data_IF_927531045297
#
_entry.id   IF_927531045297
#
_cell.length_a   1.000
_cell.length_b   1.000
_cell.length_c   1.000
_cell.angle_alpha   90.00
_cell.angle_beta   90.00
_cell.angle_gamma   90.00
#
_symmetry.space_group_name_H-M   'P 1'
#
loop_
_entity.id
_entity.type
_entity.pdbx_description
1 polymer ?
#
# COMPACT_ATOMS: atom_id res chain seq x y z
N UNK A 1 -29.05 -10.22 10.46
CA UNK A 1 -28.32 -9.75 10.77
C UNK A 1 -27.31 -8.49 9.91
N UNK A 2 -27.94 -7.81 9.85
CA UNK A 2 -27.45 -6.44 8.89
C UNK A 2 -25.89 -6.54 8.79
N UNK A 3 -24.80 -6.34 8.04
CA UNK A 3 -23.09 -5.88 8.34
C UNK A 3 -23.17 -4.80 8.86
N UNK A 4 -22.51 -4.38 9.89
CA UNK A 4 -22.09 -2.54 10.05
C UNK A 4 -21.48 -2.12 9.26
N UNK A 5 -22.44 -1.02 8.92
CA UNK A 5 -22.66 0.41 8.27
C UNK A 5 -20.96 0.72 8.82
N UNK A 6 -19.83 0.78 7.64
CA UNK A 6 -18.80 1.20 7.96
C UNK A 6 -19.15 3.04 7.78
N UNK A 7 -19.50 3.69 9.64
CA UNK A 7 -19.09 5.05 9.54
C UNK A 7 -18.00 6.13 8.65
N UNK A 8 -18.06 6.23 7.81
CA UNK A 8 -17.18 7.30 7.14
C UNK A 8 -17.27 8.04 8.38
N UNK A 9 -15.80 8.47 8.92
CA UNK A 9 -15.75 9.50 10.05
C UNK A 9 -16.10 10.96 9.72
N UNK A 10 -17.02 11.80 10.76
CA UNK A 10 -17.61 12.98 10.09
C UNK A 10 -16.32 13.90 9.78
N UNK A 11 -16.34 14.54 8.98
CA UNK A 11 -14.94 15.93 8.28
C UNK A 11 -15.74 16.72 9.18
N UNK A 12 -14.88 17.28 9.81
CA UNK A 12 -15.60 18.43 10.48
C UNK A 12 -15.68 19.76 9.54
N UNK A 13 -17.07 20.35 9.42
CA UNK A 13 -17.67 21.13 8.74
C UNK A 13 -16.89 22.85 8.19
N UNK A 14 -17.01 22.93 7.29
CA UNK A 14 -16.43 24.39 7.42
C UNK A 14 -16.98 25.56 8.27
N UNK A 15 -18.61 24.96 8.17
CA UNK A 15 -19.21 26.10 9.31
C UNK A 15 -18.72 25.81 10.69
N UNK A 16 -18.68 24.61 10.98
CA UNK A 16 -17.83 24.49 12.78
C UNK A 16 -15.82 25.13 12.58
N UNK A 17 -15.77 24.77 11.45
CA UNK A 17 -14.56 25.46 11.33
C UNK A 17 -14.30 26.80 11.94
N UNK A 18 -15.01 27.44 10.78
CA UNK A 18 -15.43 29.20 10.79
C UNK A 18 -16.15 29.73 12.49
N UNK A 19 -16.72 28.78 12.93
CA UNK A 19 -17.25 28.82 14.56
C UNK A 19 -16.11 28.88 15.42
N UNK A 20 -14.77 27.80 15.08
CA UNK A 20 -13.64 27.61 15.82
C UNK A 20 -12.64 28.89 15.58
N UNK A 21 -12.58 29.07 14.40
CA UNK A 21 -12.25 30.53 14.53
C UNK A 21 -12.29 31.78 15.01
N UNK A 22 -13.88 31.90 14.84
CA UNK A 22 -14.23 33.37 15.76
C UNK A 22 -13.98 33.26 17.02
N UNK A 23 -14.07 31.90 17.65
CA UNK A 23 -13.45 31.92 19.11
C UNK A 23 -12.37 32.03 19.33
N UNK A 24 -11.64 31.34 19.30
CA UNK A 24 -10.67 31.54 19.23
C UNK A 24 -10.23 32.74 18.94
N UNK A 25 -10.26 33.91 17.95
CA UNK A 25 -10.22 35.11 18.32
C UNK A 25 -10.72 36.07 19.15
N UNK A 26 -11.67 35.86 19.87
CA UNK A 26 -12.38 36.49 20.72
C UNK A 26 -11.99 35.73 21.90
N UNK A 27 -11.66 34.94 22.28
CA UNK A 27 -10.91 34.41 23.18
C UNK A 27 -9.71 33.22 23.18
N UNK A 28 -8.44 33.45 22.92
CA UNK A 28 -7.47 33.40 22.93
C UNK A 28 -7.04 31.62 23.71
N UNK A 29 -7.22 31.75 24.91
CA UNK A 29 -7.35 30.61 25.92
C UNK A 29 -8.70 29.95 25.96
N UNK A 30 -9.07 29.67 24.96
CA UNK A 30 -10.52 29.10 25.12
C UNK A 30 -10.26 27.70 25.13
N UNK A 31 -11.29 27.49 26.01
CA UNK A 31 -11.20 25.76 26.81
C UNK A 31 -11.69 24.93 25.62
N UNK A 32 -10.87 24.20 24.63
CA UNK A 32 -11.33 23.57 23.75
C UNK A 32 -11.95 22.41 24.37
N UNK A 33 -12.03 21.75 25.02
CA UNK A 33 -13.00 20.58 25.98
C UNK A 33 -14.51 21.22 25.90
N UNK A 34 -15.00 22.24 26.18
CA UNK A 34 -15.94 23.41 26.60
C UNK A 34 -16.65 23.94 25.46
N UNK A 35 -15.69 24.24 24.63
CA UNK A 35 -16.39 25.26 23.02
C UNK A 35 -16.70 23.67 22.25
N UNK A 36 -15.69 22.13 22.38
CA UNK A 36 -16.22 21.21 21.36
C UNK A 36 -17.34 20.06 21.90
N UNK A 37 -17.51 20.27 22.98
CA UNK A 37 -19.05 19.72 24.03
C UNK A 37 -20.00 20.77 23.57
N UNK A 38 -20.10 22.12 23.05
CA UNK A 38 -21.06 23.05 23.01
C UNK A 38 -21.60 22.95 21.71
N UNK A 39 -20.61 22.35 20.92
CA UNK A 39 -20.48 22.24 19.10
C UNK A 39 -20.24 20.86 18.65
N UNK A 40 -20.95 19.54 19.76
CA UNK A 40 -21.24 18.56 19.23
C UNK A 40 -19.95 17.25 18.54
N UNK A 41 -18.74 18.11 18.83
CA UNK A 41 -17.55 17.68 18.10
C UNK A 41 -16.75 17.12 19.14
N UNK A 42 -15.93 15.91 18.37
CA UNK A 42 -14.87 15.54 19.36
C UNK A 42 -13.88 16.36 19.47
N UNK A 43 -13.38 16.15 20.95
CA UNK A 43 -12.25 17.09 21.35
C UNK A 43 -11.58 16.99 20.77
N UNK A 44 -10.83 15.30 20.62
CA UNK A 44 -9.42 15.24 19.56
C UNK A 44 -9.53 16.01 18.48
N UNK A 45 -10.08 15.82 17.51
CA UNK A 45 -10.50 16.69 16.25
C UNK A 45 -10.34 17.94 16.57
N UNK A 46 -10.90 18.55 17.55
CA UNK A 46 -10.28 20.26 17.16
C UNK A 46 -9.27 20.36 18.11
N UNK A 47 -8.57 19.61 18.55
CA UNK A 47 -6.93 19.45 18.84
C UNK A 47 -6.27 19.26 17.96
N UNK A 48 -6.77 18.77 17.20
CA UNK A 48 -5.92 18.66 15.42
C UNK A 48 -5.69 19.68 14.96
N UNK A 49 -6.61 20.74 14.81
CA UNK A 49 -7.01 21.84 14.39
C UNK A 49 -6.41 23.16 15.34
N UNK A 50 -6.20 23.08 16.17
CA UNK A 50 -5.64 24.19 17.23
C UNK A 50 -4.18 23.91 17.66
N UNK A 51 -3.32 24.94 17.33
CA UNK A 51 -2.16 24.46 17.78
C UNK A 51 -2.10 26.05 18.40
N UNK A 52 -1.38 25.96 20.26
CA UNK A 52 -0.90 27.35 20.51
C UNK A 52 -1.92 28.56 20.77
N UNK A 53 -3.79 28.18 20.85
CA UNK A 53 -4.69 29.00 20.78
C UNK A 53 -4.85 29.72 19.25
N UNK A 54 -4.42 29.02 17.91
CA UNK A 54 -4.12 29.60 17.31
C UNK A 54 -5.22 28.23 15.81
N UNK A 55 -5.59 28.79 14.77
CA UNK A 55 -5.70 27.48 13.95
C UNK A 55 -4.36 26.86 13.38
N UNK A 56 -4.57 25.56 12.92
CA UNK A 56 -3.33 25.40 12.35
C UNK A 56 -3.48 25.74 11.13
N UNK A 57 -1.98 25.75 10.20
CA UNK A 57 -1.90 26.02 9.15
C UNK A 57 -2.46 25.36 8.19
N UNK A 58 -3.33 24.02 8.11
CA UNK A 58 -3.99 23.21 7.63
C UNK A 58 -5.47 23.50 7.62
N UNK A 59 -5.96 24.04 9.13
CA UNK A 59 -7.23 24.20 9.13
C UNK A 59 -7.69 26.04 8.76
N UNK A 60 -6.57 27.05 8.58
CA UNK A 60 -6.77 27.68 8.15
C UNK A 60 -6.68 27.94 6.78
N UNK A 61 -6.07 27.35 5.97
CA UNK A 61 -6.12 26.66 4.75
C UNK A 61 -7.56 26.00 4.11
N UNK A 62 -8.20 25.51 4.80
CA UNK A 62 -9.20 24.82 4.40
C UNK A 62 -10.66 25.66 4.47
N UNK A 63 -10.21 26.76 5.57
CA UNK A 63 -11.18 28.31 5.43
C UNK A 63 -11.18 28.99 4.46
N UNK A 64 -9.57 28.93 3.72
CA UNK A 64 -9.38 30.07 2.59
C UNK A 64 -9.43 29.37 1.65
N UNK A 65 -9.91 27.75 1.23
CA UNK A 65 -10.12 27.33 0.06
C UNK A 65 -11.87 27.29 -0.08
N UNK A 66 -12.38 27.25 1.12
CA UNK A 66 -13.74 27.11 0.84
C UNK A 66 -14.83 28.73 1.03
N UNK A 67 -13.32 29.79 1.58
CA UNK A 67 -13.70 31.30 0.79
C UNK A 67 -13.17 31.72 -0.38
N UNK A 68 -12.65 30.95 -1.28
CA UNK A 68 -12.27 31.34 -2.26
C UNK A 68 -11.01 32.21 -2.71
N UNK A 69 -10.10 32.23 -1.14
CA UNK A 69 -9.22 32.84 -0.97
C UNK A 69 -7.52 32.12 -1.43
N UNK A 70 -8.09 30.41 -1.70
CA UNK A 70 -6.49 30.17 -2.05
C UNK A 70 -7.12 28.58 -2.72
N UNK A 71 -6.35 27.88 -3.73
CA UNK A 71 -6.39 26.65 -4.24
C UNK A 71 -6.27 26.04 -3.10
N UNK A 72 -6.86 24.87 -3.77
CA UNK A 72 -6.88 22.98 -2.89
C UNK A 72 -5.25 23.06 -3.37
N UNK A 73 -4.63 22.48 -2.21
CA UNK A 73 -3.38 21.72 -2.10
C UNK A 73 -3.45 20.81 -3.12
N UNK A 74 -2.67 21.06 -3.68
CA UNK A 74 -2.38 19.64 -5.08
C UNK A 74 -1.28 19.01 -4.58
N UNK A 75 -1.18 17.63 -4.94
CA UNK A 75 -0.17 16.58 -5.00
C UNK A 75 1.38 16.82 -5.65
N UNK A 76 2.50 16.93 -4.77
CA UNK A 76 3.56 17.39 -5.84
C UNK A 76 4.00 16.34 -6.70
N UNK A 77 4.39 16.88 -7.86
CA UNK A 77 4.84 16.25 -9.01
C UNK A 77 6.44 16.54 -9.10
N UNK A 78 6.49 16.18 -10.35
CA UNK A 78 8.51 15.89 -10.65
C UNK A 78 8.83 17.08 -10.55
N UNK A 79 8.72 17.80 -10.96
CA UNK A 79 8.85 19.60 -11.05
C UNK A 79 8.88 20.26 -9.44
N UNK A 80 7.66 19.85 -9.05
CA UNK A 80 8.14 20.27 -7.71
C UNK A 80 9.04 19.59 -6.72
N UNK A 81 9.51 18.01 -6.89
CA UNK A 81 10.49 17.46 -6.20
C UNK A 81 12.17 18.09 -6.80
N UNK A 82 11.75 18.44 -8.10
CA UNK A 82 13.08 19.13 -8.58
C UNK A 82 13.38 20.31 -8.31
N UNK A 83 12.28 21.27 -7.94
CA UNK A 83 12.84 22.40 -7.26
C UNK A 83 12.94 22.35 -6.04
N UNK A 84 12.15 21.68 -5.17
CA UNK A 84 12.52 20.85 -3.56
C UNK A 84 14.08 20.90 -3.15
N UNK A 85 14.27 19.89 -4.39
CA UNK A 85 15.90 19.51 -4.40
C UNK A 85 16.40 20.33 -4.66
N UNK A 86 16.57 21.54 -5.68
CA UNK A 86 17.16 23.25 -5.51
C UNK A 86 17.13 23.11 -4.24
N UNK A 87 16.06 23.80 -3.59
CA UNK A 87 15.57 24.71 -2.37
C UNK A 87 16.22 24.29 -1.15
N UNK A 88 16.62 22.87 -1.31
CA UNK A 88 17.00 22.20 0.03
C UNK A 88 18.87 22.72 -0.21
N UNK A 89 19.05 22.60 -1.30
CA UNK A 89 20.52 22.66 -1.53
C UNK A 89 20.86 24.29 -1.11
N UNK A 90 20.00 25.31 -0.46
CA UNK A 90 20.64 26.39 0.13
C UNK A 90 20.65 26.54 1.59
N UNK A 91 20.69 25.14 1.98
CA UNK A 91 21.15 25.29 3.83
C UNK A 91 20.43 25.79 4.60
N UNK A 92 20.87 26.16 5.79
CA UNK A 92 20.37 26.05 7.10
C UNK A 92 18.64 27.17 7.48
N UNK A 93 18.42 28.15 6.50
CA UNK A 93 16.99 28.83 6.58
C UNK A 93 16.08 28.38 5.46
N UNK A 94 16.22 26.97 4.82
CA UNK A 94 14.74 26.67 4.31
C UNK A 94 13.61 26.40 5.11
N UNK A 95 12.70 27.55 4.78
CA UNK A 95 11.17 27.27 5.33
C UNK A 95 10.25 26.51 4.56
N UNK A 96 10.56 25.04 4.74
CA UNK A 96 9.64 24.17 4.31
C UNK A 96 8.04 24.49 4.34
N UNK A 97 7.91 24.80 5.13
CA UNK A 97 6.27 25.47 5.37
C UNK A 97 5.66 26.67 4.59
N UNK A 98 6.86 27.73 4.19
CA UNK A 98 6.76 28.71 3.40
C UNK A 98 6.58 28.32 2.32
N UNK A 99 8.02 27.27 1.70
CA UNK A 99 8.05 26.98 -0.05
C UNK A 99 6.54 26.20 -0.53
N UNK A 100 6.27 25.47 0.31
CA UNK A 100 5.00 24.49 -0.06
C UNK A 100 3.90 25.07 0.14
N UNK A 101 3.46 26.54 0.73
CA UNK A 101 2.46 27.39 1.01
C UNK A 101 2.48 28.39 -0.75
N UNK A 102 3.81 28.69 -1.55
CA UNK A 102 3.87 29.32 -2.32
C UNK A 102 3.52 28.37 -3.35
N UNK A 103 3.86 27.18 -3.63
CA UNK A 103 3.28 26.54 -4.90
C UNK A 103 1.82 25.40 -4.39
N UNK A 104 1.25 25.78 -3.23
CA UNK A 104 -0.09 25.17 -3.01
C UNK A 104 0.12 23.59 -3.17
N UNK A 105 1.14 23.46 -2.14
CA UNK A 105 1.12 22.25 -1.81
C UNK A 105 1.11 21.71 0.08
N UNK A 106 0.43 20.82 0.28
CA UNK A 106 0.47 20.47 1.56
C UNK A 106 1.95 19.81 2.14
N UNK A 107 2.28 21.07 3.35
CA UNK A 107 3.69 21.33 4.31
C UNK A 107 3.78 20.32 5.03
N UNK A 108 2.80 19.15 5.43
CA UNK A 108 2.89 17.79 6.29
C UNK A 108 3.59 16.64 4.59
N UNK A 109 2.94 16.51 3.88
CA UNK A 109 3.81 16.03 2.75
C UNK A 109 5.02 16.33 2.22
N UNK A 110 5.37 17.71 2.33
CA UNK A 110 6.62 18.26 1.35
C UNK A 110 7.48 17.82 3.02
N UNK A 111 7.14 17.90 4.11
CA UNK A 111 7.91 17.48 5.54
C UNK A 111 8.58 16.20 5.53
N UNK A 112 7.50 15.41 4.30
CA UNK A 112 7.91 13.83 4.70
C UNK A 112 8.75 13.36 3.85
N UNK A 113 9.24 14.21 2.54
CA UNK A 113 9.70 14.50 1.15
C UNK A 113 11.55 15.10 1.81
N UNK A 114 11.47 15.62 2.87
CA UNK A 114 12.51 16.28 3.09
C UNK A 114 13.11 16.20 4.78
N UNK A 115 14.20 15.47 4.75
CA UNK A 115 14.93 15.10 5.96
C UNK A 115 16.16 16.26 6.07
N UNK A 116 16.44 16.48 7.19
CA UNK A 116 17.77 17.34 7.50
C UNK A 116 18.36 18.30 6.53
N UNK A 117 17.49 18.98 6.06
CA UNK A 117 17.76 19.82 4.67
C UNK A 117 18.14 19.27 2.95
N UNK A 118 17.39 17.69 3.10
CA UNK A 118 18.14 17.14 1.61
C UNK A 118 16.92 15.98 1.75
N UNK A 119 16.51 16.07 0.45
CA UNK A 119 15.69 15.12 0.19
C UNK A 119 15.40 13.54 0.87
N UNK A 120 15.07 13.33 0.81
CA UNK A 120 15.10 11.76 1.59
C UNK A 120 15.40 10.67 0.37
N UNK A 121 15.64 9.53 0.63
CA UNK A 121 16.31 8.47 -0.17
C UNK A 121 15.00 8.12 -1.22
N UNK A 122 13.84 8.14 -1.13
CA UNK A 122 12.73 8.00 -1.84
C UNK A 122 12.81 8.98 -2.02
N UNK A 123 12.68 10.04 -2.31
CA UNK A 123 12.09 11.23 -2.63
C UNK A 123 13.18 11.24 -3.80
N UNK A 124 14.57 11.44 -3.37
CA UNK A 124 15.05 11.27 -4.65
C UNK A 124 15.47 10.51 -5.45
N UNK A 125 15.09 9.24 -5.31
CA UNK A 125 14.63 7.64 -6.52
C UNK A 125 13.12 7.99 -7.15
N UNK A 126 12.42 8.95 -6.53
CA UNK A 126 11.58 9.12 -7.37
C UNK A 126 11.81 10.52 -8.42
N UNK A 127 12.62 11.39 -8.12
CA UNK A 127 13.29 12.65 -8.76
C UNK A 127 14.66 12.32 -9.68
N UNK A 128 15.16 10.78 -9.51
CA UNK A 128 16.48 10.33 -10.32
C UNK A 128 15.76 9.04 -11.77
N UNK A 129 14.49 8.82 -10.88
CA UNK A 129 13.68 8.01 -12.14
C UNK A 129 12.97 8.72 -13.24
N UNK A 130 12.43 9.81 -12.73
CA UNK A 130 11.67 11.22 -13.65
C UNK A 130 12.92 11.53 -14.77
N UNK A 131 13.90 11.72 -14.30
CA UNK A 131 15.15 11.76 -14.65
C UNK A 131 16.12 11.26 -15.50
N UNK A 132 15.63 9.83 -15.64
CA UNK A 132 16.55 8.73 -16.64
C UNK A 132 17.73 8.61 -16.13
N UNK A 133 18.01 8.93 -14.68
CA UNK A 133 19.39 8.41 -14.01
C UNK A 133 19.14 7.25 -13.18
N UNK A 134 18.14 6.58 -13.02
CA UNK A 134 17.98 5.91 -12.60
C UNK A 134 17.09 4.69 -13.52
N UNK A 135 17.28 3.49 -13.56
CA UNK A 135 16.56 2.45 -14.28
C UNK A 135 15.14 2.89 -14.50
N UNK A 136 14.29 2.24 -14.96
CA UNK A 136 12.85 1.71 -14.58
C UNK A 136 12.92 0.64 -13.76
N UNK A 137 12.35 0.42 -12.71
CA UNK A 137 12.51 -0.95 -12.04
C UNK A 137 11.52 -1.89 -12.79
N UNK A 138 12.39 -3.00 -13.15
CA UNK A 138 12.01 -3.75 -13.94
C UNK A 138 11.61 -5.06 -13.39
N UNK A 139 10.77 -6.27 -13.96
CA UNK A 139 9.95 -7.18 -12.98
C UNK A 139 10.84 -8.15 -13.01
N UNK A 140 10.54 -8.68 -11.65
CA UNK A 140 11.88 -10.19 -11.10
C UNK A 140 11.86 -10.85 -12.46
N UNK A 141 12.43 -11.29 -13.24
CA UNK A 141 12.50 -12.63 -14.38
C UNK A 141 12.82 -13.86 -13.18
N UNK A 142 12.69 -15.26 -14.57
CA UNK A 142 13.20 -16.31 -13.46
C UNK A 142 14.82 -16.50 -13.64
N UNK A 143 15.54 -15.89 -13.98
CA UNK A 143 16.91 -15.75 -13.78
C UNK A 143 17.02 -14.61 -12.70
N UNK A 144 16.55 -13.57 -12.57
CA UNK A 144 16.98 -12.77 -11.20
C UNK A 144 16.34 -13.99 -10.43
N UNK A 145 15.56 -14.75 -9.86
CA UNK A 145 15.01 -15.47 -8.88
C UNK A 145 16.04 -16.65 -8.80
N UNK A 146 16.65 -17.45 -9.38
CA UNK A 146 17.97 -18.20 -9.77
C UNK A 146 19.04 -17.10 -9.00
N UNK A 147 19.13 -15.79 -9.66
CA UNK A 147 20.49 -15.16 -8.60
C UNK A 147 20.08 -14.76 -7.49
N UNK A 148 18.52 -14.70 -6.95
CA UNK A 148 18.50 -13.81 -5.55
C UNK A 148 18.42 -15.49 -5.23
N UNK A 149 17.68 -16.95 -5.49
CA UNK A 149 17.61 -17.81 -4.71
C UNK A 149 19.45 -18.78 -4.58
N UNK A 150 20.60 -17.79 -5.35
CA UNK A 150 22.23 -18.17 -5.15
C UNK A 150 22.52 -17.38 -3.82
N UNK A 151 22.41 -16.31 -4.40
CA UNK A 151 22.64 -14.98 -2.98
C UNK A 151 22.04 -15.62 -1.42
N UNK A 152 20.68 -16.05 -1.68
CA UNK A 152 20.61 -16.05 -0.51
C UNK A 152 21.23 -17.84 0.16
N UNK A 153 21.24 -18.16 -0.58
CA UNK A 153 21.70 -20.10 0.08
C UNK A 153 23.79 -19.54 0.41
N UNK A 154 24.29 -18.54 -0.07
CA UNK A 154 25.82 -17.86 0.38
C UNK A 154 25.51 -16.64 1.64
N UNK A 155 24.53 -16.34 1.69
CA UNK A 155 23.89 -15.28 3.04
C UNK A 155 22.63 -15.22 2.87
N UNK A 156 22.44 -15.53 4.16
CA UNK A 156 21.05 -16.08 4.26
C UNK A 156 20.35 -14.29 5.08
N UNK A 157 21.16 -13.73 5.00
CA UNK A 157 21.24 -12.42 6.17
C UNK A 157 21.27 -11.10 4.78
N UNK A 158 21.08 -11.18 3.63
CA UNK A 158 21.55 -10.49 2.89
C UNK A 158 20.88 -9.36 2.51
N UNK A 159 21.42 -8.17 2.85
CA UNK A 159 20.07 -6.91 1.92
C UNK A 159 19.80 -6.76 1.18
N UNK A 160 18.54 -7.66 0.95
CA UNK A 160 18.02 -7.53 -0.43
C UNK A 160 17.05 -6.55 -0.82
N UNK A 161 17.36 -5.24 -0.09
CA UNK A 161 16.93 -4.17 -0.81
C UNK A 161 17.90 -3.64 -1.89
N UNK A 162 19.12 -4.02 -0.82
CA UNK A 162 20.37 -3.58 -1.75
C UNK A 162 20.65 -4.20 -2.77
N UNK A 163 20.91 -5.43 -2.84
CA UNK A 163 20.79 -6.35 -3.74
C UNK A 163 19.66 -6.02 -5.20
N UNK A 164 18.43 -5.85 -4.54
CA UNK A 164 17.57 -5.50 -5.40
C UNK A 164 17.92 -4.26 -6.02
N UNK A 165 18.01 -2.95 -5.41
CA UNK A 165 18.51 -1.56 -6.52
C UNK A 165 20.00 -2.35 -7.61
N UNK A 166 20.65 -2.61 -6.82
CA UNK A 166 22.11 -2.79 -7.98
C UNK A 166 21.71 -3.89 -9.57
N UNK A 167 20.50 -4.11 -8.94
CA UNK A 167 19.99 -4.88 -10.50
C UNK A 167 18.60 -4.25 -11.01
N UNK A 168 18.30 -2.88 -10.78
CA UNK A 168 17.60 -2.29 -10.94
C UNK A 168 16.01 -3.15 -10.97
N UNK A 169 15.81 -3.41 -10.01
CA UNK A 169 14.30 -5.06 -9.36
C UNK A 169 13.74 -4.02 -8.66
N UNK A 170 12.78 -4.41 -8.67
CA UNK A 170 11.09 -3.81 -8.09
C UNK A 170 11.47 -4.66 -6.30
N UNK A 171 12.71 -3.81 -5.43
CA UNK A 171 12.71 -4.14 -4.19
C UNK A 171 11.52 -5.01 -3.59
N UNK A 172 10.39 -3.80 -3.58
CA UNK A 172 8.56 -4.51 -3.01
C UNK A 172 8.41 -5.54 -3.26
N UNK A 173 8.81 -5.92 -4.31
CA UNK A 173 8.35 -7.32 -4.97
C UNK A 173 9.14 -8.62 -4.38
N UNK A 174 10.70 -8.11 -4.64
CA UNK A 174 11.74 -8.75 -4.16
C UNK A 174 11.63 -9.71 -2.60
N UNK A 175 11.54 -8.17 -2.11
CA UNK A 175 11.12 -8.87 -0.27
C UNK A 175 10.03 -9.26 -0.11
N UNK A 176 8.89 -9.34 -1.21
CA UNK A 176 7.62 -10.59 -0.92
C UNK A 176 7.90 -11.78 -1.02
N UNK A 177 9.38 -11.98 -2.01
CA UNK A 177 9.46 -13.38 -2.56
C UNK A 177 10.68 -13.82 -1.69
N UNK A 178 11.43 -12.94 -0.51
CA UNK A 178 12.23 -13.62 0.40
C UNK A 178 11.47 -13.78 2.02
N UNK A 179 11.29 -14.90 2.47
CA UNK A 179 11.24 -14.73 3.85
C UNK A 179 12.20 -16.23 4.71
N UNK A 180 12.76 -15.35 5.58
CA UNK A 180 13.42 -15.57 6.64
C UNK A 180 14.95 -15.96 6.29
N UNK A 181 15.23 -15.45 5.14
CA UNK A 181 16.52 -15.58 4.43
C UNK A 181 16.65 -16.89 3.82
N UNK A 182 15.36 -16.91 3.24
CA UNK A 182 15.23 -18.23 1.85
C UNK A 182 14.13 -17.18 0.97
N UNK A 183 14.01 -18.01 -0.32
CA UNK A 183 12.65 -18.13 -0.77
C UNK A 183 11.26 -18.32 -0.72
N UNK A 184 10.48 -17.75 -0.59
CA UNK A 184 8.98 -18.04 0.06
C UNK A 184 8.94 -19.35 -1.00
N UNK A 185 7.98 -20.82 -0.68
CA UNK A 185 7.11 -21.48 -0.79
C UNK A 185 6.76 -21.00 -2.29
N UNK A 186 6.35 -20.04 -2.85
CA UNK A 186 5.62 -19.27 -4.14
C UNK A 186 6.83 -19.51 -4.94
N UNK A 187 7.67 -18.30 -4.46
CA UNK A 187 8.81 -17.99 -5.38
C UNK A 187 9.46 -18.91 -5.56
N UNK A 188 10.11 -20.38 -4.74
CA UNK A 188 10.69 -21.53 -4.97
C UNK A 188 10.20 -22.33 -6.14
N UNK A 189 8.91 -22.29 -6.34
CA UNK A 189 8.00 -22.88 -6.98
C UNK A 189 7.73 -22.46 -8.18
N UNK A 190 7.60 -21.26 -8.20
CA UNK A 190 8.07 -20.24 -9.42
C UNK A 190 9.16 -20.96 -10.35
N UNK A 191 10.49 -20.75 -9.46
CA UNK A 191 11.92 -20.93 -9.83
C UNK A 191 12.11 -22.31 -10.33
N UNK A 192 11.32 -23.31 -10.13
CA UNK A 192 11.16 -24.97 -9.99
C UNK A 192 10.56 -25.04 -11.52
N UNK A 193 9.80 -24.07 -11.70
CA UNK A 193 8.83 -24.42 -12.67
C UNK A 193 9.62 -23.82 -13.92
N UNK A 194 9.90 -22.79 -13.95
CA UNK A 194 11.30 -21.80 -14.75
C UNK A 194 12.42 -22.57 -15.12
N UNK A 195 13.06 -23.64 -14.17
CA UNK A 195 13.97 -24.48 -14.43
C UNK A 195 13.77 -25.73 -14.93
N UNK A 196 12.78 -26.12 -15.72
CA UNK A 196 11.78 -27.39 -15.62
C UNK A 196 11.59 -28.53 -14.83
N UNK A 197 12.09 -28.18 -13.40
CA UNK A 197 12.41 -29.39 -12.33
C UNK A 197 10.54 -29.34 -11.56
N UNK A 198 9.75 -28.58 -12.30
CA UNK A 198 8.26 -28.89 -11.85
C UNK A 198 7.64 -28.95 -13.00
N UNK A 199 6.48 -30.04 -13.00
CA UNK A 199 5.58 -30.44 -13.76
C UNK A 199 4.99 -29.05 -14.25
N UNK A 200 4.23 -28.81 -15.74
CA UNK A 200 3.04 -27.37 -15.20
C UNK A 200 2.31 -28.01 -14.88
N UNK A 201 1.70 -27.00 -14.01
CA UNK A 201 0.48 -27.37 -13.65
C UNK A 201 -0.79 -27.58 -14.64
N UNK A 202 -1.46 -28.53 -14.92
CA UNK A 202 -2.59 -28.89 -15.77
C UNK A 202 -3.89 -28.31 -15.53
N UNK A 203 -4.60 -28.15 -16.14
CA UNK A 203 -5.72 -27.48 -16.03
C UNK A 203 -6.77 -28.45 -15.50
N UNK A 204 -7.95 -28.57 -14.59
CA UNK A 204 -8.67 -29.67 -14.03
C UNK A 204 -9.60 -29.87 -14.98
N UNK A 205 -9.55 -31.16 -15.15
CA UNK A 205 -10.54 -32.06 -15.88
C UNK A 205 -11.63 -32.55 -15.42
N UNK A 206 -12.75 -32.82 -16.20
CA UNK A 206 -13.79 -33.72 -15.51
C UNK A 206 -13.76 -34.93 -14.27
N UNK A 207 -12.57 -35.54 -14.45
CA UNK A 207 -11.89 -36.56 -14.08
C UNK A 207 -11.53 -35.91 -12.33
N UNK A 208 -10.48 -35.36 -12.78
CA UNK A 208 -9.86 -34.61 -11.32
C UNK A 208 -10.98 -34.24 -10.96
N UNK A 209 -12.00 -33.55 -11.17
CA UNK A 209 -13.47 -32.98 -10.43
C UNK A 209 -14.13 -34.02 -9.56
N UNK A 210 -14.32 -35.35 -10.24
CA UNK A 210 -15.03 -36.10 -9.44
C UNK A 210 -14.21 -36.72 -8.59
N UNK A 211 -12.63 -36.93 -9.29
CA UNK A 211 -11.83 -37.45 -7.79
C UNK A 211 -11.38 -36.56 -6.85
N UNK A 212 -12.04 -35.35 -6.90
CA UNK A 212 -11.84 -34.14 -6.18
C UNK A 212 -13.06 -34.25 -5.05
N UNK A 213 -14.53 -34.38 -5.91
CA UNK A 213 -15.67 -34.78 -4.95
C UNK A 213 -15.60 -36.04 -4.11
N UNK A 214 -14.87 -37.30 -4.41
CA UNK A 214 -14.77 -38.27 -3.60
C UNK A 214 -13.75 -38.20 -2.64
N UNK A 215 -12.80 -37.64 -2.82
CA UNK A 215 -11.45 -37.10 -1.80
C UNK A 215 -12.35 -35.99 -0.46
N UNK A 216 -13.38 -35.33 -1.53
CA UNK A 216 -13.73 -34.63 -0.29
C UNK A 216 -14.88 -34.94 0.80
N UNK A 217 -15.78 -35.88 0.05
CA UNK A 217 -16.52 -37.27 0.51
C UNK A 217 -16.16 -38.18 1.86
N UNK A 218 -14.48 -38.15 1.97
CA UNK A 218 -14.11 -39.13 2.51
C UNK A 218 -13.30 -37.99 3.70
N UNK A 219 -12.95 -37.16 3.21
CA UNK A 219 -11.94 -36.06 4.45
C UNK A 219 -12.90 -34.49 3.62
N UNK A 220 -14.01 -34.27 4.44
CA UNK A 220 -14.21 -32.63 4.47
C UNK A 220 -12.79 -31.68 5.32
N UNK A 221 -12.14 -32.37 5.86
CA UNK A 221 -10.74 -31.70 5.67
C UNK A 221 -9.86 -31.52 5.00
N UNK A 222 -9.79 -32.42 3.66
CA UNK A 222 -8.61 -32.58 3.00
C UNK A 222 -7.67 -31.13 3.08
N UNK A 223 -6.30 -31.08 2.57
CA UNK A 223 -5.55 -30.21 2.37
C UNK A 223 -5.76 -29.94 0.59
N UNK A 224 -7.08 -29.55 0.16
CA UNK A 224 -6.93 -29.29 -1.16
C UNK A 224 -5.89 -28.59 -1.75
N UNK A 225 -4.79 -28.15 -1.22
CA UNK A 225 -3.75 -27.46 -2.06
C UNK A 225 -2.59 -28.50 -2.08
N UNK A 226 -2.35 -29.70 -1.11
CA UNK A 226 -1.73 -30.81 -1.16
C UNK A 226 -2.34 -31.45 -2.35
N UNK A 227 -3.64 -31.90 -2.38
CA UNK A 227 -4.29 -33.01 -3.18
C UNK A 227 -3.81 -32.68 -4.61
N UNK A 228 -4.17 -31.42 -4.78
CA UNK A 228 -4.10 -30.42 -6.06
C UNK A 228 -2.34 -30.64 -6.64
N UNK A 229 -1.53 -30.31 -5.32
CA UNK A 229 0.04 -30.53 -5.69
C UNK A 229 0.77 -31.96 -6.18
N UNK A 230 -0.25 -33.05 -5.63
CA UNK A 230 0.06 -34.37 -5.64
C UNK A 230 -0.47 -34.73 -7.24
N UNK A 231 -1.29 -34.19 -7.59
CA UNK A 231 -1.66 -34.01 -9.07
C UNK A 231 -1.56 -33.08 -10.15
N UNK A 232 -0.45 -32.54 -10.07
CA UNK A 232 0.02 -31.77 -10.62
C UNK A 232 -1.01 -30.67 -11.54
N UNK A 233 -2.37 -30.23 -10.56
CA UNK A 233 -2.95 -29.49 -10.98
C UNK A 233 -3.35 -28.16 -10.16
N UNK A 234 -3.48 -27.03 -11.15
CA UNK A 234 -3.70 -25.64 -10.65
C UNK A 234 -4.51 -25.66 -9.46
N UNK A 235 -3.59 -25.38 -8.47
CA UNK A 235 -4.62 -25.44 -6.73
C UNK A 235 -5.28 -24.28 -7.15
N UNK A 236 -5.06 -23.20 -7.26
CA UNK A 236 -5.56 -21.84 -7.45
C UNK A 236 -7.02 -22.01 -8.20
N UNK A 237 -7.47 -22.89 -9.05
CA UNK A 237 -8.22 -23.18 -9.80
C UNK A 237 -8.81 -24.21 -9.23
N UNK A 238 -8.26 -25.29 -8.31
CA UNK A 238 -9.24 -26.05 -7.46
C UNK A 238 -9.55 -25.82 -6.08
N UNK A 239 -9.22 -25.10 -5.70
CA UNK A 239 -9.30 -24.41 -4.63
C UNK A 239 -10.91 -23.17 -4.96
N UNK A 240 -10.97 -22.53 -6.54
CA UNK A 240 -12.30 -22.28 -6.77
C UNK A 240 -13.29 -22.78 -6.87
N UNK A 241 -13.13 -24.14 -6.74
CA UNK A 241 -14.04 -25.38 -6.48
C UNK A 241 -14.34 -25.84 -5.87
N UNK A 242 -13.86 -25.59 -4.43
CA UNK A 242 -14.45 -26.00 -3.03
C UNK A 242 -14.36 -24.74 -2.39
N UNK A 243 -15.30 -25.20 -1.58
CA UNK A 243 -15.91 -23.98 -0.11
C UNK A 243 -16.80 -24.53 1.03
N UNK A 244 -15.85 -24.63 2.02
CA UNK A 244 -16.26 -25.31 3.51
C UNK A 244 -15.99 -26.91 3.15
N UNK A 245 -15.33 -27.31 2.74
CA UNK A 245 -15.21 -28.40 2.46
C UNK A 245 -15.78 -29.56 1.53
N UNK A 246 -16.68 -28.89 0.37
CA UNK A 246 -17.61 -29.75 -0.47
C UNK A 246 -17.29 -28.75 -1.91
N UNK A 247 -17.74 -29.31 -3.06
CA UNK A 247 -17.52 -29.12 -4.25
C UNK A 247 -18.59 -27.82 -4.43
N UNK A 248 -18.28 -26.42 -4.98
CA UNK A 248 -19.30 -25.18 -5.41
C UNK A 248 -20.10 -25.90 -6.24
N UNK A 249 -21.09 -25.19 -6.47
CA UNK A 249 -22.28 -25.01 -7.79
C UNK A 249 -21.81 -24.84 -9.00
N UNK A 250 -20.70 -24.09 -9.41
CA UNK A 250 -19.99 -24.14 -9.88
C UNK A 250 -19.62 -25.55 -10.65
N UNK A 251 -18.58 -26.10 -10.08
CA UNK A 251 -17.97 -27.01 -9.83
C UNK A 251 -18.94 -28.21 -10.46
N UNK A 252 -20.28 -28.69 -9.36
CA UNK A 252 -20.92 -29.41 -10.05
C UNK A 252 -22.06 -29.25 -11.19
N UNK A 253 -21.95 -27.62 -11.73
CA UNK A 253 -22.57 -27.49 -12.89
C UNK A 253 -21.88 -27.83 -14.06
N UNK A 254 -20.21 -28.28 -14.10
CA UNK A 254 -19.33 -28.50 -14.70
C UNK A 254 -19.25 -29.83 -15.01
N UNK A 255 -19.52 -30.45 -13.31
CA UNK A 255 -20.08 -32.27 -13.73
C UNK A 255 -20.93 -32.38 -13.90
N UNK A 256 -22.22 -31.67 -14.20
CA UNK A 256 -23.10 -32.10 -15.01
C UNK A 256 -23.48 -32.01 -16.61
N UNK A 257 -22.86 -30.84 -16.73
CA UNK A 257 -22.54 -30.27 -18.47
C UNK A 257 -21.85 -30.88 -18.67
N UNK A 258 -20.70 -32.28 -18.13
CA UNK A 258 -19.55 -32.87 -18.89
C UNK A 258 -20.17 -34.47 -19.33
N UNK A 259 -21.91 -34.69 -18.28
CA UNK A 259 -22.48 -35.91 -18.76
C UNK A 259 -23.11 -36.47 -17.56
N UNK A 260 -24.11 -35.62 -16.81
CA UNK A 260 -25.46 -35.98 -15.87
C UNK A 260 -26.54 -35.45 -16.72
#
# INVERSE_FOLDING_TARGET
>A
MSPPIKIRRPKVDIQILRSLRDALTRAPKLTLTAWARANDVRVGTIRSYVYKGALTPEAQNRLDVADGKARLFRKVNVDDLRALNAATAFGDKFNVAKWARARSLNSSTVRELVRDGVLTPEAQNRLNRAEGKAPSLRQVEIDDLRALSDALARDPKLNVTEWARARSLNFSTVKKLVQGGALTPEAQNRLNRGDGKAPSLRQVEIDDLRALSDALARDPKLNVTEWARARSLNFSTVREFVRDGALTSVAWERLRVAGC
#
